data_IF_721906104991
#
_entry.id   IF_721906104991
#
_cell.length_a   1.000
_cell.length_b   1.000
_cell.length_c   1.000
_cell.angle_alpha   90.00
_cell.angle_beta   90.00
_cell.angle_gamma   90.00
#
_symmetry.space_group_name_H-M   'P 1'
#
loop_
_entity.id
_entity.type
_entity.pdbx_description
1 polymer ?
#
# COMPACT_ATOMS: atom_id res chain seq x y z
N UNK A 1 -11.67 1.33 6.86
CA UNK A 1 -11.01 1.78 7.75
C UNK A 1 -9.92 2.30 7.10
N UNK A 2 -9.08 3.22 6.57
CA UNK A 2 -7.46 3.38 6.07
C UNK A 2 -6.71 2.35 7.11
N UNK A 3 -5.63 1.99 5.89
CA UNK A 3 -4.80 0.93 6.79
C UNK A 3 -3.29 1.19 5.67
N UNK A 4 -2.18 0.93 6.40
CA UNK A 4 -0.49 1.45 5.10
C UNK A 4 0.17 -0.13 5.51
N UNK A 5 0.69 -0.18 4.90
CA UNK A 5 2.10 -1.65 5.12
C UNK A 5 3.16 -0.89 4.60
N UNK A 6 4.06 -0.84 5.52
CA UNK A 6 5.53 -0.11 4.50
C UNK A 6 6.30 -1.17 4.66
N UNK A 7 7.20 -0.86 3.81
CA UNK A 7 8.95 -1.52 3.46
C UNK A 7 9.95 -0.21 3.78
N UNK A 8 10.65 -0.71 4.20
CA UNK A 8 11.87 -0.07 4.00
C UNK A 8 13.11 -0.84 2.54
N UNK A 9 13.52 0.26 1.85
CA UNK A 9 14.16 0.11 0.99
C UNK A 9 15.57 1.07 0.65
N UNK A 10 16.57 0.37 0.03
CA UNK A 10 17.60 1.44 -0.64
C UNK A 10 17.17 2.25 -1.28
N UNK A 11 18.36 3.66 -1.19
CA UNK A 11 18.06 5.23 -2.16
C UNK A 11 17.73 4.09 -4.02
N UNK A 12 18.39 2.97 -4.39
CA UNK A 12 18.97 2.25 -5.08
C UNK A 12 17.84 1.30 -6.17
N UNK A 13 16.85 1.33 -5.20
CA UNK A 13 16.07 0.42 -5.36
C UNK A 13 15.13 0.90 -6.34
N UNK A 14 14.55 0.14 -8.03
CA UNK A 14 13.73 0.36 -8.44
C UNK A 14 12.30 0.94 -7.67
N UNK A 15 11.51 2.02 -7.72
CA UNK A 15 10.23 2.58 -6.93
C UNK A 15 9.12 2.01 -7.89
N UNK A 16 9.66 2.41 -9.45
CA UNK A 16 8.34 1.92 -10.16
C UNK A 16 7.69 0.59 -10.55
N UNK A 17 8.70 -0.15 -9.74
CA UNK A 17 8.71 -1.77 -9.84
C UNK A 17 8.06 -1.97 -8.17
N UNK A 18 8.53 -1.66 -7.79
CA UNK A 18 8.42 -1.67 -5.96
C UNK A 18 6.54 -0.98 -5.83
N UNK A 19 6.42 0.47 -6.47
CA UNK A 19 5.08 0.62 -6.19
C UNK A 19 3.93 -0.39 -7.29
N UNK A 20 4.00 -0.25 -8.39
CA UNK A 20 3.39 -1.45 -8.99
C UNK A 20 3.26 -2.59 -8.18
N UNK A 21 4.45 -3.31 -8.04
CA UNK A 21 3.58 -4.47 -7.13
C UNK A 21 2.96 -4.40 -5.85
N UNK A 22 3.18 -3.35 -5.29
CA UNK A 22 2.29 -3.33 -3.88
C UNK A 22 1.44 -2.66 -4.66
N UNK A 23 0.85 -1.82 -5.23
CA UNK A 23 -0.27 -1.55 -6.34
C UNK A 23 -1.16 -2.75 -6.41
N UNK A 24 -0.66 -3.50 -7.59
CA UNK A 24 -1.55 -4.58 -7.75
C UNK A 24 -1.51 -5.88 -6.84
N UNK A 25 -0.36 -6.19 -5.78
CA UNK A 25 -1.13 -7.58 -4.80
C UNK A 25 -2.66 -6.68 -3.99
N UNK A 26 -2.53 -5.25 -3.88
CA UNK A 26 -4.00 -4.92 -3.22
C UNK A 26 -4.82 -5.04 -4.44
N UNK A 27 -5.00 -4.34 -5.52
CA UNK A 27 -5.96 -4.40 -6.07
C UNK A 27 -6.27 -5.76 -6.86
N UNK A 28 -5.86 -6.48 -6.59
CA UNK A 28 -6.04 -7.99 -7.23
C UNK A 28 -7.10 -8.79 -6.04
N UNK A 29 -6.54 -8.39 -4.49
CA UNK A 29 -7.23 -8.89 -3.31
C UNK A 29 -8.60 -8.01 -2.95
N UNK A 30 -7.79 -6.99 -3.08
CA UNK A 30 -9.58 -6.12 -2.18
C UNK A 30 -10.00 -4.96 -3.35
N UNK A 31 -8.83 -4.65 -4.65
CA UNK A 31 -9.51 -3.38 -5.01
C UNK A 31 -11.01 -3.14 -5.56
N UNK A 32 -11.91 -4.62 -5.78
CA UNK A 32 -13.48 -5.03 -6.02
C UNK A 32 -13.77 -4.06 -5.13
N UNK A 33 -13.63 -4.34 -3.34
CA UNK A 33 -13.78 -4.23 -2.36
C UNK A 33 -13.97 -2.99 -1.88
N UNK A 34 -12.83 -1.94 -2.51
CA UNK A 34 -12.52 -0.93 -2.18
C UNK A 34 -13.02 0.53 -2.59
N UNK A 35 -13.43 -0.43 -4.06
CA UNK A 35 -14.10 0.40 -5.54
C UNK A 35 -15.47 0.94 -5.02
N UNK A 36 -16.13 -0.13 -4.17
CA UNK A 36 -17.26 -0.73 -3.65
C UNK A 36 -17.67 0.39 -2.69
N UNK A 37 -17.05 0.16 -1.87
CA UNK A 37 -16.88 0.85 -0.62
C UNK A 37 -17.09 2.65 -0.71
N UNK A 38 -15.94 2.47 -1.78
CA UNK A 38 -15.33 4.36 -2.00
C UNK A 38 -17.08 4.70 -2.56
N UNK A 39 -17.46 4.19 -3.94
CA UNK A 39 -19.39 4.62 -4.39
C UNK A 39 -19.79 5.15 -3.22
N UNK A 40 -20.08 3.97 -2.38
CA UNK A 40 -21.22 4.26 -1.39
C UNK A 40 -20.60 5.43 -0.46
N UNK A 41 -18.63 5.66 -0.14
CA UNK A 41 -18.51 7.04 0.70
C UNK A 41 -19.02 8.04 -0.09
N UNK A 42 -18.58 8.16 -1.22
CA UNK A 42 -18.87 9.00 -2.28
C UNK A 42 -20.11 9.77 -2.63
N UNK A 43 -21.29 8.88 -2.85
CA UNK A 43 -22.50 8.86 -2.09
C UNK A 43 -23.09 9.54 -0.84
N UNK A 44 -22.60 9.13 -0.09
CA UNK A 44 -22.50 9.80 1.58
C UNK A 44 -22.30 11.68 1.13
N UNK A 45 -21.16 11.47 1.45
CA UNK A 45 -20.61 12.71 1.06
C UNK A 45 -21.02 14.03 0.22
N UNK A 46 -21.28 12.93 -0.90
CA UNK A 46 -22.41 14.16 -2.16
C UNK A 46 -24.11 14.34 -1.32
N UNK A 47 -24.52 14.30 0.00
CA UNK A 47 -25.09 14.51 0.38
C UNK A 47 -25.08 15.56 1.90
N UNK A 48 -23.64 16.16 1.66
CA UNK A 48 -23.41 16.61 2.95
C UNK A 48 -22.26 17.94 2.14
N UNK A 49 -22.57 19.51 3.05
CA UNK A 49 -21.92 20.56 2.09
C UNK A 49 -20.16 20.42 2.38
N UNK A 50 -19.70 19.24 2.70
CA UNK A 50 -18.54 18.93 2.81
C UNK A 50 -18.07 19.13 0.85
N UNK A 51 -16.94 19.75 0.87
CA UNK A 51 -16.23 20.11 -0.13
C UNK A 51 -15.36 18.57 -0.50
N UNK A 52 -15.58 17.82 -2.04
CA UNK A 52 -15.28 16.65 -1.76
C UNK A 52 -13.83 16.29 -1.92
N UNK A 53 -13.69 15.77 -0.92
CA UNK A 53 -12.13 15.01 -0.52
C UNK A 53 -11.94 14.22 -1.46
N UNK A 54 -10.60 14.15 -2.14
CA UNK A 54 -10.14 13.47 -3.25
C UNK A 54 -10.04 11.96 -2.77
N UNK A 55 -11.12 11.46 -2.35
CA UNK A 55 -11.69 9.77 -2.07
C UNK A 55 -10.60 9.22 -3.46
N UNK A 56 -9.75 8.60 -3.09
CA UNK A 56 -9.25 7.80 -4.08
C UNK A 56 -9.63 5.82 -4.12
N UNK A 57 -10.24 5.62 -5.43
CA UNK A 57 -11.25 4.47 -5.54
C UNK A 57 -9.89 2.83 -5.58
N UNK A 58 -8.92 3.32 -5.12
CA UNK A 58 -7.77 2.44 -5.66
C UNK A 58 -6.57 3.06 -4.24
N UNK A 59 -5.76 1.42 -3.98
CA UNK A 59 -4.42 1.75 -3.42
C UNK A 59 -3.65 2.91 -3.82
N UNK A 60 -3.19 3.84 -3.28
CA UNK A 60 -2.47 4.70 -3.82
C UNK A 60 -0.67 4.24 -2.59
N UNK A 61 0.04 4.05 -3.45
CA UNK A 61 1.55 4.15 -3.02
C UNK A 61 2.23 5.20 -3.00
N UNK A 62 2.69 5.51 -2.17
CA UNK A 62 4.02 7.03 -2.35
C UNK A 62 4.77 6.72 -0.98
N UNK A 63 5.95 7.30 -1.43
CA UNK A 63 7.70 7.51 -0.81
C UNK A 63 7.78 8.43 -0.04
N UNK A 64 9.04 7.65 1.01
CA UNK A 64 8.98 8.69 2.20
C UNK A 64 9.94 8.97 2.69
N UNK A 65 11.20 9.17 2.73
CA UNK A 65 12.62 9.82 3.19
C UNK A 65 12.35 9.37 4.94
N UNK A 66 13.30 8.35 5.40
CA UNK A 66 12.80 8.09 6.35
C UNK A 66 14.47 8.95 7.39
N UNK A 67 13.95 8.88 8.66
CA UNK A 67 15.41 9.83 9.28
C UNK A 67 16.62 8.62 9.43
N UNK A 68 16.65 7.26 9.04
CA UNK A 68 17.58 6.37 9.23
C UNK A 68 18.32 5.97 8.05
N UNK A 69 18.11 6.83 6.80
CA UNK A 69 19.13 6.59 6.04
C UNK A 69 18.43 5.89 4.59
N UNK A 70 16.45 5.22 4.88
CA UNK A 70 16.34 4.27 3.91
C UNK A 70 15.18 4.77 3.06
N UNK A 71 14.69 4.94 2.20
CA UNK A 71 13.34 4.71 1.50
C UNK A 71 12.17 3.68 2.43
N UNK A 72 11.38 4.25 2.56
CA UNK A 72 9.51 3.94 3.17
C UNK A 72 8.76 3.81 1.63
N UNK A 73 8.72 2.73 1.50
CA UNK A 73 7.28 2.50 0.38
C UNK A 73 6.10 2.36 1.25
N UNK A 74 5.35 3.24 1.41
CA UNK A 74 3.98 2.67 1.51
C UNK A 74 2.33 2.79 1.06
N UNK A 75 1.97 1.61 0.89
CA UNK A 75 0.73 1.70 0.67
C UNK A 75 -0.22 1.85 1.00
N UNK A 76 -1.50 2.48 0.81
CA UNK A 76 -2.32 2.96 1.89
C UNK A 76 -3.64 1.95 0.90
N UNK A 77 -4.61 1.76 1.71
CA UNK A 77 -5.69 1.09 0.89
C UNK A 77 -7.02 1.14 2.05
N UNK A 78 -8.04 0.57 1.76
CA UNK A 78 -9.10 0.39 2.45
C UNK A 78 -9.80 -0.91 2.61
N UNK A 79 -10.06 -1.12 4.50
CA UNK A 79 -10.42 -2.48 4.50
C UNK A 79 -11.32 -2.55 5.44
N UNK A 80 -12.14 -3.57 5.69
CA UNK A 80 -13.23 -3.40 6.70
C UNK A 80 -12.32 -3.80 8.41
N UNK A 81 -12.58 -3.28 9.06
CA UNK A 81 -12.06 -3.26 10.79
C UNK A 81 -11.92 -4.75 11.08
N UNK A 82 -12.85 -5.56 11.03
CA UNK A 82 -12.78 -6.71 10.92
C UNK A 82 -12.04 -8.03 10.50
N UNK A 83 -11.50 -7.24 9.40
CA UNK A 83 -10.70 -8.01 8.54
C UNK A 83 -9.55 -7.32 8.24
N UNK A 84 -8.93 -6.49 8.87
CA UNK A 84 -7.64 -5.34 8.61
C UNK A 84 -6.68 -6.01 9.44
N UNK A 85 -6.60 -7.29 10.24
CA UNK A 85 -5.17 -8.13 10.56
C UNK A 85 -4.74 -8.70 9.72
N UNK A 86 -5.92 -10.16 9.18
CA UNK A 86 -5.48 -10.81 8.54
C UNK A 86 -5.58 -10.63 7.15
N UNK A 87 -6.10 -9.46 6.46
CA UNK A 87 -5.70 -8.81 5.04
C UNK A 87 -4.56 -8.42 5.24
N UNK A 88 -4.13 -7.24 6.27
CA UNK A 88 -2.69 -6.69 6.38
C UNK A 88 -1.71 -7.95 5.49
N UNK A 89 -1.72 -9.40 6.43
CA UNK A 89 -0.79 -10.42 6.86
C UNK A 89 -0.53 -11.07 5.89
N UNK A 90 -1.85 -11.25 5.12
CA UNK A 90 -1.96 -11.60 3.71
C UNK A 90 -1.06 -11.21 2.53
N UNK A 91 -1.30 -9.38 2.48
CA UNK A 91 -0.86 -8.57 1.55
C UNK A 91 0.56 -8.46 1.45
N UNK A 92 0.86 -8.60 2.93
CA UNK A 92 2.44 -8.34 3.37
C UNK A 92 3.25 -9.67 2.97
N UNK A 93 2.66 -11.04 2.74
CA UNK A 93 3.10 -11.79 2.43
C UNK A 93 3.50 -12.08 0.61
N UNK A 94 2.09 -12.07 0.02
CA UNK A 94 2.29 -12.05 -1.29
C UNK A 94 3.32 -10.74 -1.73
N UNK A 95 3.35 -9.51 -1.34
CA UNK A 95 4.09 -8.65 -1.71
C UNK A 95 5.60 -8.92 -1.84
N UNK A 96 6.08 -9.47 -0.40
CA UNK A 96 7.48 -10.27 -0.15
C UNK A 96 7.69 -10.90 -0.92
N UNK A 97 6.60 -12.16 -1.44
CA UNK A 97 7.14 -13.14 -2.25
C UNK A 97 7.15 -12.40 -3.82
N UNK A 98 6.37 -11.59 -4.43
CA UNK A 98 6.70 -11.14 -5.46
C UNK A 98 8.43 -10.15 -5.35
N UNK A 99 7.80 -9.36 -4.32
CA UNK A 99 9.53 -8.28 -4.28
C UNK A 99 10.89 -8.98 -4.30
N UNK A 100 10.61 -10.52 -3.44
CA UNK A 100 12.07 -11.26 -3.10
C UNK A 100 12.11 -11.91 -4.55
N UNK A 101 11.42 -12.18 -5.03
CA UNK A 101 11.69 -13.11 -6.90
C UNK A 101 12.31 -12.24 -7.41
N UNK A 102 12.77 -10.68 -7.24
CA UNK A 102 13.34 -9.64 -8.12
C UNK A 102 14.62 -8.89 -6.91
N UNK A 103 15.03 -9.09 -5.83
CA UNK A 103 15.96 -8.92 -5.41
C UNK A 103 16.89 -7.52 -5.39
N UNK A 104 17.36 -7.90 -6.68
CA UNK A 104 17.91 -7.46 -7.13
C UNK A 104 17.30 -5.35 -7.35
N UNK A 105 15.67 -5.63 -7.48
CA UNK A 105 15.28 -4.44 -7.89
C UNK A 105 14.99 -3.47 -6.31
N UNK A 106 14.87 -4.60 -5.01
CA UNK A 106 13.88 -4.09 -4.45
C UNK A 106 14.68 -3.74 -3.55
N UNK A 107 16.12 -4.40 -2.78
CA UNK A 107 17.20 -3.75 -2.00
C UNK A 107 16.43 -3.36 -0.78
N UNK A 108 15.64 -4.37 -0.06
CA UNK A 108 15.34 -4.55 1.05
C UNK A 108 16.76 -4.37 1.92
N UNK A 109 17.07 -3.83 3.28
CA UNK A 109 17.99 -3.95 4.31
C UNK A 109 18.16 -5.18 4.88
N UNK A 110 19.44 -5.32 4.18
CA UNK A 110 20.31 -7.02 4.87
C UNK A 110 20.36 -6.78 6.28
N UNK A 111 19.80 -7.76 7.34
CA UNK A 111 20.29 -7.86 8.26
C UNK A 111 21.87 -8.17 8.49
N UNK A 112 22.94 -7.73 7.80
CA UNK A 112 24.11 -7.71 8.26
C UNK A 112 24.98 -6.73 8.95
N UNK A 113 23.99 -5.66 9.56
CA UNK A 113 24.51 -4.76 11.16
C UNK A 113 25.50 -5.68 12.20
N UNK A 114 26.01 -6.28 11.91
CA UNK A 114 26.74 -7.04 13.04
C UNK A 114 27.97 -5.82 13.11
#
# INVERSE_FOLDING_TARGET
VWNEIKFQLAYESDLEFVAKTMREVVDEQIGDIMSQKVKVYKHILSQTPVDELEVKEHPVVHFRVSENTWLEAIVRYLVSPKEAGRTKTRLIKEMLARMNAKPDRVLFPKSNLR
#
